data_IF_528831013842
#
_entry.id   IF_528831013842
#
_cell.length_a   1.000
_cell.length_b   1.000
_cell.length_c   1.000
_cell.angle_alpha   90.00
_cell.angle_beta   90.00
_cell.angle_gamma   90.00
#
_symmetry.space_group_name_H-M   'P 1'
#
loop_
_entity.id
_entity.type
_entity.pdbx_description
1 polymer ?
#
# COMPACT_ATOMS: atom_id res chain seq x y z
N UNK A 1 5.20 2.08 26.66
CA UNK A 1 4.52 3.44 26.72
C UNK A 1 4.24 3.89 28.17
N UNK A 2 4.96 3.33 29.18
CA UNK A 2 4.50 3.48 30.60
C UNK A 2 5.90 4.38 30.90
N UNK A 3 6.81 3.57 30.64
CA UNK A 3 8.03 4.54 31.07
C UNK A 3 8.38 5.85 30.53
N UNK A 4 7.71 6.24 29.23
CA UNK A 4 7.77 7.60 28.62
C UNK A 4 7.57 8.31 29.51
N UNK A 5 8.63 9.75 30.42
CA UNK A 5 7.83 10.51 31.20
C UNK A 5 7.26 11.72 30.89
N UNK A 6 6.90 11.88 29.44
CA UNK A 6 6.34 13.29 28.81
C UNK A 6 5.45 12.66 27.69
N UNK A 7 4.30 13.39 27.50
CA UNK A 7 3.25 13.31 26.24
C UNK A 7 4.25 13.24 24.86
N UNK A 8 5.62 14.21 24.83
CA UNK A 8 6.00 14.47 23.53
C UNK A 8 6.61 12.72 23.24
N UNK A 9 7.51 12.12 24.35
CA UNK A 9 7.83 10.93 24.41
C UNK A 9 7.19 9.55 24.09
N UNK A 10 6.26 9.84 25.49
CA UNK A 10 4.89 8.92 24.35
C UNK A 10 4.02 9.23 23.12
N UNK A 11 4.18 9.87 22.33
CA UNK A 11 3.67 10.56 20.81
C UNK A 11 4.57 9.71 20.09
N UNK A 12 6.01 10.32 20.62
CA UNK A 12 6.86 9.77 19.35
C UNK A 12 7.28 7.72 19.85
N UNK A 13 7.02 7.40 20.67
CA UNK A 13 6.64 5.98 20.75
C UNK A 13 5.75 5.51 20.58
N UNK A 14 4.53 6.08 20.28
CA UNK A 14 3.73 5.45 20.12
C UNK A 14 3.70 5.47 18.32
N UNK A 15 3.71 6.87 17.96
CA UNK A 15 4.07 6.98 16.19
C UNK A 15 5.41 5.48 15.78
N UNK A 16 6.44 5.42 16.18
CA UNK A 16 7.55 4.54 15.86
C UNK A 16 6.57 3.19 15.77
N UNK A 17 5.85 3.12 16.98
CA UNK A 17 4.91 1.73 17.18
C UNK A 17 3.67 1.77 15.41
N UNK A 18 3.09 2.33 15.47
CA UNK A 18 2.26 2.65 14.66
C UNK A 18 2.68 2.43 13.43
N UNK A 19 4.37 2.75 12.72
CA UNK A 19 5.15 2.81 11.52
C UNK A 19 5.55 0.91 11.62
N UNK A 20 5.52 0.45 12.78
CA UNK A 20 6.08 -1.08 12.93
C UNK A 20 4.78 -1.45 12.51
N UNK A 21 3.67 -1.35 13.14
CA UNK A 21 2.81 -2.03 13.08
C UNK A 21 1.93 -1.85 11.62
N UNK A 22 2.21 -0.67 11.00
CA UNK A 22 1.16 -0.71 9.91
C UNK A 22 1.12 -1.15 8.38
N UNK A 23 2.30 -2.24 8.39
CA UNK A 23 2.58 -3.53 7.24
C UNK A 23 2.65 -4.84 8.10
N UNK A 24 1.79 -4.70 9.55
CA UNK A 24 1.79 -6.48 9.79
C UNK A 24 0.89 -6.67 10.71
N UNK A 25 0.25 -5.79 11.09
CA UNK A 25 -0.96 -6.00 11.70
C UNK A 25 -2.49 -4.67 12.08
N UNK A 26 -2.99 -4.37 10.73
CA UNK A 26 -3.61 -3.31 10.86
C UNK A 26 -4.49 -2.61 11.99
N UNK A 27 -4.65 -3.68 13.03
CA UNK A 27 -5.78 -3.48 14.22
C UNK A 27 -4.88 -3.61 15.28
N UNK A 28 -3.59 -3.80 15.49
CA UNK A 28 -2.28 -3.49 15.85
C UNK A 28 -2.06 -1.75 16.29
N UNK A 29 -1.65 -1.59 14.48
CA UNK A 29 -1.73 -0.03 14.14
C UNK A 29 -2.75 1.08 14.12
N UNK A 30 -3.85 0.59 14.53
CA UNK A 30 -5.17 1.09 14.86
C UNK A 30 -4.89 1.49 16.55
N UNK A 31 -4.71 1.00 17.41
CA UNK A 31 -4.81 0.79 18.83
C UNK A 31 -3.61 2.00 19.01
N UNK A 32 -2.30 1.91 18.15
CA UNK A 32 -1.69 2.95 18.29
C UNK A 32 -1.62 4.33 17.75
N UNK A 33 -2.34 4.63 16.61
CA UNK A 33 -2.73 5.66 16.34
C UNK A 33 -3.72 6.42 16.56
N UNK A 34 -4.67 5.20 17.76
CA UNK A 34 -6.09 5.80 18.93
C UNK A 34 -5.16 7.07 19.77
N UNK A 35 -3.75 5.68 20.05
CA UNK A 35 -2.96 6.35 21.51
C UNK A 35 -2.08 7.82 21.08
N UNK A 36 -1.80 7.98 19.76
CA UNK A 36 -1.43 8.95 18.93
C UNK A 36 -2.27 10.17 19.33
N UNK A 37 -3.84 10.25 18.80
CA UNK A 37 -4.40 11.22 18.84
C UNK A 37 -5.01 11.07 20.36
N UNK A 38 -5.08 10.22 21.32
CA UNK A 38 -5.35 10.82 22.73
C UNK A 38 -4.23 11.51 23.29
N UNK A 39 -3.27 11.11 22.84
CA UNK A 39 -2.00 11.98 23.59
C UNK A 39 -1.76 13.34 22.66
N UNK A 40 -1.99 13.51 21.69
CA UNK A 40 -1.96 14.95 20.78
C UNK A 40 -3.28 15.50 21.37
N UNK A 41 -4.63 15.27 21.67
CA UNK A 41 -5.02 15.80 22.48
C UNK A 41 -4.83 16.69 23.92
N UNK A 42 -4.50 15.57 24.62
CA UNK A 42 -4.02 16.45 25.95
C UNK A 42 -2.64 16.95 25.87
N UNK A 43 -1.97 17.10 24.42
CA UNK A 43 -0.52 18.51 24.17
C UNK A 43 -1.51 19.63 23.84
N UNK A 44 -2.67 19.57 23.45
CA UNK A 44 -3.45 20.41 22.99
C UNK A 44 -2.74 20.56 21.31
N UNK A 45 -2.36 20.06 20.49
CA UNK A 45 -1.45 19.71 19.57
C UNK A 45 -1.89 19.36 18.29
N UNK A 46 -2.74 20.92 17.64
CA UNK A 46 -4.22 20.06 16.38
C UNK A 46 -2.50 19.77 14.92
N UNK A 47 -1.82 19.79 15.32
CA UNK A 47 -0.67 19.14 14.05
C UNK A 47 -0.94 17.65 14.39
N UNK A 48 -0.41 17.30 15.71
CA UNK A 48 -0.27 15.94 15.87
C UNK A 48 -1.30 15.38 15.85
N UNK A 49 -2.50 16.08 16.13
CA UNK A 49 -3.66 15.52 15.94
C UNK A 49 -4.73 15.31 14.76
N UNK A 50 -4.32 16.00 13.86
CA UNK A 50 -4.33 15.81 12.28
C UNK A 50 -3.46 14.78 11.69
N UNK A 51 -2.40 14.63 12.26
CA UNK A 51 -1.76 13.73 11.82
C UNK A 51 -2.04 12.45 12.38
N UNK A 52 -2.55 12.29 13.55
CA UNK A 52 -3.00 10.53 14.02
C UNK A 52 -4.48 10.74 13.45
N UNK A 53 -5.10 11.59 13.18
CA UNK A 53 -6.11 11.51 11.85
C UNK A 53 -6.01 10.56 10.78
N UNK A 54 -5.14 11.26 9.85
CA UNK A 54 -4.96 11.03 9.09
C UNK A 54 -3.67 9.43 8.90
N UNK A 55 -3.11 9.16 10.02
CA UNK A 55 -3.19 7.63 10.05
C UNK A 55 -4.36 6.67 10.54
N UNK A 56 -5.22 6.95 11.31
CA UNK A 56 -6.49 6.23 11.59
C UNK A 56 -6.94 5.84 9.88
N UNK A 57 -7.52 7.10 9.17
CA UNK A 57 -8.00 6.95 7.80
C UNK A 57 -7.47 6.36 6.84
N UNK A 58 -6.12 6.07 7.38
CA UNK A 58 -5.02 5.60 5.91
C UNK A 58 -5.66 3.83 6.61
N UNK A 59 -5.49 3.41 7.77
CA UNK A 59 -5.57 2.32 8.49
C UNK A 59 -7.25 1.69 8.15
N UNK A 60 -8.09 2.33 8.03
CA UNK A 60 -9.71 2.36 7.97
C UNK A 60 -9.36 2.16 6.47
N UNK A 61 -9.09 2.95 5.14
CA UNK A 61 -9.10 3.22 4.08
C UNK A 61 -8.79 1.21 3.82
N UNK A 62 -7.62 0.50 3.92
CA UNK A 62 -7.02 -0.27 4.15
C UNK A 62 -8.04 -1.72 4.77
N UNK A 63 -8.75 -1.07 5.65
CA UNK A 63 -9.37 -2.03 6.80
C UNK A 63 -10.71 -2.63 5.96
N UNK A 64 -11.12 -1.49 4.54
CA UNK A 64 -11.95 -1.44 4.28
C UNK A 64 -13.29 -0.45 4.81
N UNK A 65 -12.97 -0.15 5.83
CA UNK A 65 -13.92 1.05 6.55
C UNK A 65 -14.11 2.46 6.44
N UNK A 66 -14.25 2.57 4.83
CA UNK A 66 -14.13 3.27 4.09
C UNK A 66 -15.00 4.48 4.71
N UNK A 67 -16.48 4.45 5.21
CA UNK A 67 -17.26 5.96 6.02
C UNK A 67 -16.44 5.94 6.77
N UNK A 68 -15.90 5.36 7.85
CA UNK A 68 -15.42 6.02 9.34
C UNK A 68 -13.90 7.03 8.16
N UNK A 69 -13.23 6.47 7.61
CA UNK A 69 -12.24 6.88 6.88
C UNK A 69 -12.57 8.10 6.08
N UNK A 70 -13.44 8.27 5.45
CA UNK A 70 -14.45 9.52 4.93
C UNK A 70 -14.54 10.31 6.03
N UNK A 71 -15.66 10.19 7.16
CA UNK A 71 -15.73 11.02 8.13
C UNK A 71 -14.58 11.71 8.16
N UNK A 72 -13.62 10.43 9.42
CA UNK A 72 -12.04 11.56 9.93
C UNK A 72 -11.42 12.12 8.97
N UNK A 73 -11.49 12.01 7.65
CA UNK A 73 -10.43 13.06 6.83
C UNK A 73 -11.29 14.23 6.64
N UNK A 74 -12.88 14.02 6.12
CA UNK A 74 -13.57 15.37 6.28
C UNK A 74 -13.66 16.10 8.09
N UNK A 75 -13.39 15.74 8.63
CA UNK A 75 -13.22 16.09 10.15
C UNK A 75 -11.92 16.80 10.17
N UNK A 76 -11.49 17.04 9.59
CA UNK A 76 -9.71 17.96 9.80
C UNK A 76 -10.22 19.16 8.43
N UNK A 77 -10.13 19.98 9.10
CA UNK A 77 -10.44 21.68 8.71
C UNK A 77 -9.19 22.11 7.45
N UNK A 78 -9.41 22.45 6.33
CA UNK A 78 -8.38 22.54 5.49
C UNK A 78 -6.86 23.48 6.13
N UNK A 79 -7.79 24.32 6.66
CA UNK A 79 -7.09 25.60 7.17
C UNK A 79 -5.80 25.08 8.09
N UNK A 80 -6.05 23.61 8.91
CA UNK A 80 -5.05 23.74 9.62
C UNK A 80 -3.96 22.33 9.12
N UNK A 81 -4.26 22.16 7.98
CA UNK A 81 -3.65 21.67 7.21
C UNK A 81 -2.10 22.73 6.65
N UNK A 82 -1.12 22.45 7.66
CA UNK A 82 -0.01 23.11 7.10
C UNK A 82 1.06 21.91 6.05
N UNK A 83 1.89 22.62 5.59
CA UNK A 83 2.77 22.16 4.38
C UNK A 83 2.96 20.84 4.79
N UNK A 84 3.66 20.65 5.94
CA UNK A 84 4.39 19.11 6.36
C UNK A 84 3.30 18.22 6.32
N UNK A 85 1.82 18.60 6.64
CA UNK A 85 0.63 17.31 6.26
C UNK A 85 -0.25 17.39 4.99
N UNK A 86 -0.08 18.87 4.09
CA UNK A 86 -0.64 18.77 2.89
C UNK A 86 -0.88 17.21 2.02
N UNK A 87 1.05 16.93 1.77
CA UNK A 87 1.47 16.15 0.94
C UNK A 87 0.44 14.75 1.24
N UNK A 88 0.28 13.96 2.64
CA UNK A 88 -0.53 12.96 3.17
C UNK A 88 -1.66 13.31 3.28
N UNK A 89 -2.24 14.08 3.43
CA UNK A 89 -3.82 14.64 3.83
C UNK A 89 -4.15 14.27 1.83
N UNK A 90 -3.97 15.31 1.05
CA UNK A 90 -4.31 14.74 -0.06
C UNK A 90 -4.10 13.50 -0.84
N UNK A 91 -2.52 12.81 -0.20
CA UNK A 91 -2.96 11.47 -0.74
C UNK A 91 -3.49 10.66 -0.32
N UNK A 92 -4.02 11.01 1.04
CA UNK A 92 -4.81 9.80 2.12
C UNK A 92 -6.50 10.25 0.94
N UNK A 93 -6.60 11.35 0.94
CA UNK A 93 -8.01 11.80 0.09
C UNK A 93 -8.04 10.90 -0.86
N UNK A 94 -6.92 11.11 -1.95
CA UNK A 94 -6.62 10.27 -3.32
C UNK A 94 -7.08 8.95 -3.42
N UNK A 95 -6.56 7.67 -2.31
CA UNK A 95 -6.68 6.75 -1.86
C UNK A 95 -7.99 6.49 -1.92
N UNK A 96 -8.82 7.50 -0.46
CA UNK A 96 -10.05 6.87 -0.46
C UNK A 96 -10.49 6.80 -1.42
N UNK A 97 -10.74 8.24 -2.24
CA UNK A 97 -11.84 8.25 -3.11
C UNK A 97 -11.70 7.39 -4.52
N UNK A 98 -10.42 6.90 -4.96
CA UNK A 98 -10.29 5.86 -5.82
C UNK A 98 -11.09 5.04 -5.27
N UNK A 99 -10.85 4.53 -3.91
CA UNK A 99 -11.22 2.97 -2.90
C UNK A 99 -12.54 2.96 -3.66
N UNK A 100 -13.42 3.87 -3.20
CA UNK A 100 -15.02 4.58 -2.85
C UNK A 100 -15.37 4.40 -4.41
N UNK A 101 -14.72 4.47 -5.61
CA UNK A 101 -14.83 4.51 -7.12
C UNK A 101 -14.95 3.28 -7.43
N UNK A 102 -13.96 1.52 -6.99
CA UNK A 102 -14.14 0.83 -7.39
C UNK A 102 -15.12 0.02 -6.86
N UNK A 103 -15.40 0.41 -5.28
CA UNK A 103 -16.20 -0.26 -4.44
C UNK A 103 -18.04 0.49 -5.06
N UNK A 104 -17.88 1.29 -5.87
CA UNK A 104 -19.44 2.49 -6.32
C UNK A 104 -19.97 0.86 -7.16
N UNK A 105 -21.54 1.22 -6.59
CA UNK A 105 -22.26 0.60 -7.33
C UNK A 105 -23.07 0.53 -8.56
N UNK A 106 -22.62 2.38 -8.43
CA UNK A 106 -23.60 2.63 -10.03
C UNK A 106 -22.25 3.32 -10.60
N UNK A 107 -22.74 4.10 -12.11
CA UNK A 107 -21.87 4.52 -13.00
C UNK A 107 -21.64 6.43 -11.87
N UNK A 108 -22.68 7.07 -12.00
CA UNK A 108 -22.84 7.90 -11.79
C UNK A 108 -21.75 8.14 -10.26
N UNK A 109 -21.93 7.21 -8.97
CA UNK A 109 -21.48 7.67 -7.99
C UNK A 109 -19.93 7.34 -8.22
N UNK A 110 -19.36 6.26 -9.49
CA UNK A 110 -18.04 6.18 -9.45
C UNK A 110 -17.28 7.69 -10.61
N UNK A 111 -18.20 7.70 -11.21
CA UNK A 111 -18.10 9.00 -11.73
C UNK A 111 -17.74 10.37 -10.40
N UNK A 112 -18.49 10.66 -9.77
CA UNK A 112 -18.80 11.45 -8.53
C UNK A 112 -16.97 10.98 -7.69
N UNK A 113 -16.38 10.00 -7.92
CA UNK A 113 -15.77 10.00 -6.57
C UNK A 113 -14.58 10.03 -7.63
N UNK A 114 -14.35 9.54 -9.07
CA UNK A 114 -13.17 9.74 -9.50
C UNK A 114 -12.86 11.21 -9.93
N UNK A 115 -14.00 11.88 -10.01
CA UNK A 115 -13.66 13.71 -10.13
C UNK A 115 -13.03 14.02 -8.75
N UNK A 116 -13.46 13.61 -7.97
CA UNK A 116 -12.79 13.86 -6.38
C UNK A 116 -11.69 13.06 -6.17
N UNK A 117 -11.27 12.25 -6.61
CA UNK A 117 -9.66 11.61 -6.97
C UNK A 117 -8.70 12.87 -7.69
N UNK A 118 -9.38 13.23 -8.69
CA UNK A 118 -8.67 13.80 -9.61
C UNK A 118 -8.18 15.42 -8.84
N UNK A 119 -8.97 15.95 -8.36
CA UNK A 119 -8.92 17.17 -7.28
C UNK A 119 -7.88 16.69 -6.80
N UNK A 120 -7.93 15.61 -5.69
CA UNK A 120 -7.34 15.11 -4.88
C UNK A 120 -5.43 15.02 -5.33
N UNK A 121 -5.48 14.23 -6.80
CA UNK A 121 -4.22 13.90 -6.93
C UNK A 121 -3.56 15.18 -8.07
N UNK A 122 -4.49 16.42 -8.65
CA UNK A 122 -4.09 17.36 -8.65
C UNK A 122 -3.35 18.35 -7.82
N UNK A 123 -3.96 18.63 -6.36
CA UNK A 123 -3.37 19.00 -5.05
C UNK A 123 -2.00 18.34 -5.09
N UNK A 124 -1.46 16.85 -5.21
CA UNK A 124 -1.05 16.12 -4.68
C UNK A 124 0.53 16.36 -5.50
N UNK A 125 0.03 17.01 -7.01
CA UNK A 125 1.30 17.66 -7.98
C UNK A 125 1.58 18.75 -7.61
N UNK A 126 0.64 19.32 -7.22
CA UNK A 126 0.96 21.12 -7.10
C UNK A 126 1.64 21.12 -5.67
N UNK A 127 1.61 20.12 -5.03
CA UNK A 127 2.36 20.33 -3.55
C UNK A 127 4.27 20.10 -3.36
N UNK A 128 5.01 21.08 -3.46
CA UNK A 128 6.10 20.96 -3.67
C UNK A 128 6.93 20.58 -2.44
N UNK A 129 6.10 20.28 -1.30
CA UNK A 129 6.72 19.81 -0.21
C UNK A 129 6.95 18.24 0.00
N UNK A 130 7.49 17.68 -1.00
CA UNK A 130 7.48 16.45 -0.89
C UNK A 130 9.00 15.61 -0.09
N UNK A 131 9.03 15.26 1.49
CA UNK A 131 10.15 15.43 2.54
C UNK A 131 10.85 14.04 1.43
N UNK A 132 10.38 13.46 1.18
CA UNK A 132 11.42 11.44 0.94
C UNK A 132 11.12 11.26 -0.66
N UNK A 133 12.37 10.67 -1.16
CA UNK A 133 12.54 9.98 -2.78
C UNK A 133 11.48 9.64 -3.19
N UNK A 134 10.53 8.44 -2.21
CA UNK A 134 9.17 8.22 -2.59
C UNK A 134 8.38 9.23 -3.41
N UNK A 135 8.13 10.23 -2.10
CA UNK A 135 6.93 11.05 -2.75
C UNK A 135 7.11 12.23 -3.80
N UNK A 136 8.58 12.30 -4.08
CA UNK A 136 8.92 12.81 -5.20
C UNK A 136 9.19 12.05 -6.24
N UNK A 137 9.30 10.82 -6.30
CA UNK A 137 8.49 9.52 -7.20
C UNK A 137 7.83 9.57 -7.67
N UNK A 138 6.50 9.53 -6.82
CA UNK A 138 5.09 9.70 -6.80
C UNK A 138 4.78 10.84 -7.91
N UNK A 139 5.01 12.20 -7.15
CA UNK A 139 4.54 13.47 -8.05
C UNK A 139 5.17 13.49 -9.33
N UNK A 140 6.38 13.08 -9.23
CA UNK A 140 7.02 12.86 -10.96
C UNK A 140 6.08 11.65 -11.59
N UNK A 141 5.52 10.84 -11.40
CA UNK A 141 4.67 9.57 -11.98
C UNK A 141 3.86 10.25 -12.09
N UNK A 142 2.60 11.21 -11.27
CA UNK A 142 1.23 11.73 -11.40
C UNK A 142 2.00 12.80 -12.71
N UNK A 143 3.10 13.50 -13.15
CA UNK A 143 2.96 14.75 -13.58
C UNK A 143 3.65 13.34 -15.00
N UNK A 144 3.57 12.05 -15.59
CA UNK A 144 4.04 11.49 -16.50
C UNK A 144 5.61 11.60 -16.88
N UNK A 145 6.67 12.03 -15.77
CA UNK A 145 7.94 12.36 -16.36
C UNK A 145 8.75 11.27 -15.64
N UNK A 146 8.49 9.95 -16.49
CA UNK A 146 8.96 8.40 -15.85
C UNK A 146 10.36 8.64 -16.36
N UNK A 147 10.68 9.33 -16.81
CA UNK A 147 12.37 9.16 -16.62
C UNK A 147 12.97 9.71 -15.62
N UNK A 148 12.27 10.79 -15.35
CA UNK A 148 13.00 11.56 -14.27
C UNK A 148 12.60 10.92 -12.94
N UNK A 149 11.38 10.42 -12.32
CA UNK A 149 11.42 9.16 -11.85
C UNK A 149 12.36 8.19 -11.78
N UNK A 150 11.81 7.56 -12.68
CA UNK A 150 13.29 6.46 -12.85
C UNK A 150 14.68 6.88 -12.28
N UNK A 151 15.16 8.03 -12.75
CA UNK A 151 16.27 8.09 -12.71
C UNK A 151 16.43 8.08 -10.73
N UNK A 152 15.41 9.41 -10.21
CA UNK A 152 15.57 9.19 -9.00
C UNK A 152 15.67 8.52 -8.06
N UNK A 153 14.64 7.20 -8.88
CA UNK A 153 13.98 5.84 -7.72
C UNK A 153 15.85 4.99 -8.04
N UNK A 154 16.15 4.75 -9.34
CA UNK A 154 17.09 4.10 -9.77
C UNK A 154 18.22 4.23 -8.82
N UNK A 155 19.11 5.68 -8.27
CA UNK A 155 19.95 6.26 -7.81
C UNK A 155 19.77 5.89 -5.95
N UNK A 156 18.26 5.88 -5.52
CA UNK A 156 18.11 5.74 -4.01
C UNK A 156 18.02 3.93 -4.12
N UNK A 157 17.70 3.08 -5.22
CA UNK A 157 18.18 1.82 -5.18
C UNK A 157 19.07 1.15 -4.79
N UNK A 158 20.36 1.79 -5.82
CA UNK A 158 21.52 1.45 -5.42
C UNK A 158 22.68 1.84 -3.84
N UNK A 159 21.44 2.79 -3.42
CA UNK A 159 21.87 3.10 -1.74
C UNK A 159 21.50 2.48 -0.78
N UNK A 160 20.67 1.06 -0.83
CA UNK A 160 19.84 0.38 -0.42
C UNK A 160 19.92 -1.20 -0.36
N UNK A 161 19.77 -2.04 0.73
CA UNK A 161 20.29 -3.23 0.74
C UNK A 161 18.80 -4.22 0.99
N UNK A 162 19.00 -5.08 0.51
CA UNK A 162 17.16 -5.74 0.43
C UNK A 162 16.98 -6.23 1.92
N UNK A 163 17.30 -5.52 3.19
CA UNK A 163 17.19 -5.83 4.11
C UNK A 163 16.43 -4.27 4.62
N UNK A 164 16.88 -3.36 3.84
CA UNK A 164 16.24 -1.78 3.75
C UNK A 164 14.55 -1.84 3.87
N UNK A 165 14.03 -1.95 4.68
CA UNK A 165 12.15 -1.76 4.23
C UNK A 165 11.72 -0.48 3.50
N UNK A 166 12.94 0.66 2.95
CA UNK A 166 12.72 1.19 1.97
C UNK A 166 12.67 0.73 0.36
N UNK A 167 13.69 -0.10 0.02
CA UNK A 167 13.93 -1.09 -1.00
C UNK A 167 12.86 -1.20 -1.93
N UNK A 168 11.60 -1.74 -0.44
CA UNK A 168 9.75 -1.95 -1.41
C UNK A 168 9.73 -1.33 -2.00
N UNK A 169 9.09 -0.23 -1.12
CA UNK A 169 8.71 1.42 -1.92
C UNK A 169 9.33 1.45 -3.49
N UNK A 170 10.64 1.76 -3.17
CA UNK A 170 11.56 2.19 -4.49
C UNK A 170 11.39 0.89 -5.41
N UNK A 171 11.23 -0.21 -5.44
CA UNK A 171 11.07 -1.24 -6.26
C UNK A 171 9.51 -1.31 -6.50
N UNK A 172 9.10 -1.36 -5.93
CA UNK A 172 7.42 -1.30 -6.81
C UNK A 172 7.74 -0.45 -7.54
N UNK A 173 7.83 1.34 -7.23
CA UNK A 173 7.78 2.45 -8.09
C UNK A 173 8.33 1.96 -9.27
N UNK A 174 9.52 1.81 -8.93
CA UNK A 174 10.11 1.23 -10.67
C UNK A 174 9.57 -0.21 -11.25
N UNK A 175 8.76 -0.87 -10.67
CA UNK A 175 8.45 -1.93 -11.40
C UNK A 175 6.66 -1.36 -11.86
N UNK A 176 6.15 -0.53 -10.82
CA UNK A 176 5.01 0.16 -11.93
C UNK A 176 5.53 1.17 -12.78
N UNK A 177 5.99 1.94 -13.16
CA UNK A 177 7.06 2.22 -13.96
C UNK A 177 7.30 1.37 -15.68
N UNK A 178 8.36 0.61 -15.02
CA UNK A 178 8.13 -0.56 -15.81
C UNK A 178 7.52 -1.24 -16.32
N UNK A 179 6.02 -1.29 -16.02
CA UNK A 179 4.95 -1.92 -16.21
C UNK A 179 4.15 -1.35 -17.45
N UNK A 180 4.43 0.11 -17.07
CA UNK A 180 3.71 1.20 -17.98
C UNK A 180 4.02 1.37 -19.30
N UNK A 181 5.55 1.08 -18.99
CA UNK A 181 6.37 1.07 -20.66
C UNK A 181 6.41 -0.39 -21.22
N UNK A 182 5.66 -1.33 -20.80
CA UNK A 182 5.65 -2.54 -20.94
C UNK A 182 6.81 -3.47 -21.20
N UNK A 183 8.13 -3.28 -20.26
CA UNK A 183 9.42 -3.79 -20.28
C UNK A 183 8.94 -5.01 -18.78
N UNK A 184 8.22 -5.73 -19.43
CA UNK A 184 7.80 -7.10 -18.91
C UNK A 184 9.27 -7.61 -17.67
N UNK A 185 10.01 -8.33 -18.19
CA UNK A 185 11.51 -8.64 -17.79
C UNK A 185 11.84 -7.25 -16.65
N UNK A 186 11.83 -6.19 -16.81
CA UNK A 186 12.66 -5.02 -15.68
C UNK A 186 11.10 -5.18 -14.25
N UNK A 187 10.42 -4.87 -14.91
CA UNK A 187 9.06 -5.09 -14.00
C UNK A 187 9.25 -6.26 -13.18
N UNK A 188 9.51 -7.74 -13.59
CA UNK A 188 9.16 -8.63 -12.79
C UNK A 188 11.00 -8.75 -12.09
N UNK A 189 11.82 -8.23 -12.35
CA UNK A 189 13.22 -8.31 -11.86
C UNK A 189 12.93 -6.94 -9.88
N UNK A 190 12.20 -5.70 -10.43
CA UNK A 190 11.78 -4.85 -9.36
C UNK A 190 10.94 -5.61 -8.15
N UNK A 191 9.66 -6.22 -9.16
CA UNK A 191 8.37 -6.81 -8.20
C UNK A 191 9.32 -7.97 -7.40
N UNK A 192 10.42 -9.00 -7.62
CA UNK A 192 10.91 -9.54 -6.99
C UNK A 192 11.80 -9.11 -6.01
N UNK A 193 11.99 -8.02 -5.99
CA UNK A 193 13.42 -7.46 -5.20
C UNK A 193 12.57 -7.03 -4.08
N UNK A 194 11.21 -6.41 -4.74
CA UNK A 194 10.39 -5.86 -3.72
C UNK A 194 10.02 -6.66 -3.12
N UNK A 195 9.35 -8.27 -3.12
CA UNK A 195 9.16 -9.15 -2.29
C UNK A 195 10.02 -9.53 -1.64
N UNK A 196 11.23 -9.82 -1.82
CA UNK A 196 12.23 -10.18 -1.16
C UNK A 196 12.54 -9.43 -0.09
N UNK A 197 12.17 -7.83 -0.21
CA UNK A 197 12.87 -7.04 0.86
C UNK A 197 11.48 -6.96 1.76
N UNK A 198 10.33 -6.70 1.63
CA UNK A 198 9.36 -7.07 2.14
C UNK A 198 8.97 -8.49 3.25
N UNK A 199 9.09 -9.80 2.81
CA UNK A 199 9.63 -10.88 3.15
C UNK A 199 10.67 -10.55 4.42
N UNK A 200 11.90 -10.01 4.10
CA UNK A 200 12.78 -9.86 5.32
C UNK A 200 12.42 -9.05 6.27
N UNK A 201 11.36 -7.99 5.84
CA UNK A 201 11.25 -7.04 6.87
C UNK A 201 9.82 -7.20 7.87
N UNK A 202 9.60 -8.97 7.31
CA UNK A 202 8.30 -9.12 8.00
C UNK A 202 6.88 -8.12 7.70
N UNK A 203 6.99 -7.46 6.39
CA UNK A 203 5.80 -6.76 5.60
C UNK A 203 4.38 -8.08 5.45
N UNK A 204 3.60 -7.64 5.72
CA UNK A 204 2.36 -8.99 5.38
C UNK A 204 1.60 -8.47 4.87
N UNK A 205 1.65 -7.61 3.74
CA UNK A 205 0.62 -6.61 2.82
C UNK A 205 1.81 -6.87 1.50
N UNK A 206 1.91 -8.12 0.96
CA UNK A 206 2.86 -8.33 0.12
C UNK A 206 1.76 -7.52 -1.19
N UNK A 207 1.91 -6.13 -1.86
CA UNK A 207 1.28 -5.57 -3.29
C UNK A 207 2.44 -6.48 -4.36
N UNK A 208 3.91 -6.58 -4.14
CA UNK A 208 4.56 -6.68 -5.18
C UNK A 208 4.33 -8.12 -5.70
N UNK A 209 4.16 -8.93 -4.28
CA UNK A 209 4.23 -11.28 -4.38
C UNK A 209 3.04 -10.96 -5.17
N UNK A 210 1.90 -10.18 -4.95
CA UNK A 210 0.51 -10.57 -5.64
C UNK A 210 0.71 -10.30 -7.49
N UNK A 211 1.42 -8.98 -7.37
CA UNK A 211 1.20 -8.68 -8.94
C UNK A 211 2.68 -9.65 -9.55
N UNK A 212 3.58 -9.92 -8.89
CA UNK A 212 4.47 -11.39 -9.53
C UNK A 212 3.66 -12.44 -9.70
N UNK A 213 2.49 -12.89 -8.97
CA UNK A 213 1.95 -14.11 -9.23
C UNK A 213 0.95 -13.87 -10.36
N UNK A 214 0.58 -12.94 -10.75
CA UNK A 214 -0.45 -12.80 -11.50
C UNK A 214 0.61 -12.72 -13.24
N UNK A 215 1.64 -11.97 -12.95
CA UNK A 215 1.88 -12.16 -14.37
C UNK A 215 3.24 -13.58 -14.46
N UNK A 216 3.46 -14.31 -13.37
CA UNK A 216 3.84 -15.77 -13.71
C UNK A 216 2.67 -16.41 -14.23
N UNK A 217 1.19 -16.54 -13.34
CA UNK A 217 0.02 -16.78 -14.33
C UNK A 217 0.08 -16.69 -15.66
N UNK A 218 0.11 -15.76 -15.97
CA UNK A 218 0.25 -15.11 -17.53
C UNK A 218 0.93 -16.09 -18.29
N UNK A 219 2.53 -15.89 -17.65
CA UNK A 219 3.77 -16.41 -18.55
C UNK A 219 2.76 -18.47 -18.63
N UNK A 220 1.81 -19.13 -17.54
CA UNK A 220 2.17 -20.34 -17.33
C UNK A 220 2.95 -21.05 -16.46
N UNK A 221 3.52 -20.12 -15.75
CA UNK A 221 4.30 -20.54 -14.03
C UNK A 221 3.05 -21.19 -13.06
N UNK A 222 2.13 -21.57 -13.32
CA UNK A 222 0.46 -21.62 -12.39
C UNK A 222 1.25 -22.41 -10.98
N UNK A 223 2.10 -23.23 -11.01
CA UNK A 223 2.93 -23.70 -9.68
C UNK A 223 3.43 -22.49 -8.97
N UNK A 224 4.09 -21.35 -9.23
CA UNK A 224 4.74 -20.48 -8.37
C UNK A 224 3.99 -18.99 -8.55
N UNK A 225 2.83 -19.43 -9.36
CA UNK A 225 1.79 -18.51 -9.60
C UNK A 225 0.77 -18.80 -8.07
N UNK A 226 0.29 -19.95 -8.02
CA UNK A 226 -0.42 -20.43 -6.75
C UNK A 226 0.06 -19.97 -5.45
N UNK A 227 1.95 -20.97 -5.19
CA UNK A 227 2.49 -20.26 -4.42
C UNK A 227 2.52 -18.97 -3.82
N UNK A 228 2.52 -17.75 -4.84
CA UNK A 228 2.87 -16.54 -4.20
C UNK A 228 1.74 -15.73 -4.07
N UNK A 229 0.69 -16.39 -5.15
CA UNK A 229 -0.64 -16.15 -4.47
C UNK A 229 -0.91 -16.44 -3.30
N UNK A 230 -1.06 -17.47 -2.91
CA UNK A 230 -1.88 -18.30 -1.76
C UNK A 230 -0.75 -17.22 -0.47
N UNK A 231 0.44 -17.34 -0.23
CA UNK A 231 1.24 -17.07 0.64
C UNK A 231 0.47 -15.16 0.84
N UNK A 232 0.72 -14.49 0.05
CA UNK A 232 0.13 -13.14 -0.87
C UNK A 232 -1.67 -12.88 -0.04
N UNK A 233 -2.19 -13.79 -0.19
CA UNK A 233 -3.76 -13.90 0.46
C UNK A 233 -4.01 -13.94 2.30
N UNK A 234 -3.20 -15.41 2.28
CA UNK A 234 -2.90 -15.69 3.64
C UNK A 234 -2.31 -14.89 4.72
N UNK A 235 -1.41 -14.03 3.88
CA UNK A 235 -0.74 -13.31 4.86
C UNK A 235 -1.76 -11.62 5.10
N UNK A 236 -2.17 -11.64 3.86
CA UNK A 236 -3.25 -10.59 3.44
C UNK A 236 -4.56 -10.63 5.18
N UNK A 237 -5.08 -12.05 5.44
CA UNK A 237 -5.78 -12.25 6.17
C UNK A 237 -5.38 -12.22 7.27
N UNK A 238 -4.39 -12.44 7.44
CA UNK A 238 -3.46 -12.46 9.13
C UNK A 238 -3.81 -11.18 9.41
N UNK A 239 -3.26 -10.34 8.58
CA UNK A 239 -2.82 -8.62 8.88
C UNK A 239 -4.69 -7.60 8.89
N UNK A 240 -5.14 -8.93 8.42
CA UNK A 240 -6.79 -7.61 8.55
C UNK A 240 -6.24 -6.93 6.92
N UNK A 241 -5.77 -6.84 6.05
CA UNK A 241 -5.47 -6.13 5.00
C UNK A 241 -6.93 -6.43 4.00
N UNK A 242 -8.07 -5.85 4.23
CA UNK A 242 -9.09 -6.19 3.68
C UNK A 242 -9.44 -5.45 2.12
N UNK A 243 -8.77 -4.72 2.12
CA UNK A 243 -8.55 -4.16 0.25
C UNK A 243 -7.61 -5.47 -0.38
N UNK A 244 -6.62 -5.68 0.36
CA UNK A 244 -5.74 -6.64 -0.52
C UNK A 244 -6.08 -8.24 -0.78
N UNK A 245 -7.45 -8.62 0.10
CA UNK A 245 -8.25 -9.57 -0.14
C UNK A 245 -9.40 -10.05 -1.17
N UNK A 246 -10.01 -8.18 -1.33
CA UNK A 246 -10.56 -8.14 -2.36
C UNK A 246 -9.99 -7.36 -3.65
N UNK A 247 -8.88 -7.52 -3.99
CA UNK A 247 -8.01 -7.18 -4.70
C UNK A 247 -7.68 -9.01 -5.44
N UNK A 248 -7.32 -9.60 -4.95
CA UNK A 248 -7.19 -10.73 -5.06
C UNK A 248 -8.09 -11.89 -5.20
N UNK A 249 -9.52 -11.16 -4.91
CA UNK A 249 -10.77 -11.80 -5.19
C UNK A 249 -11.34 -12.75 -6.52
N UNK A 250 -10.97 -12.11 -7.52
CA UNK A 250 -10.88 -12.27 -8.95
C UNK A 250 -10.20 -13.25 -9.50
N UNK A 251 -8.81 -12.93 -9.16
CA UNK A 251 -7.85 -13.95 -9.87
C UNK A 251 -7.51 -15.19 -8.98
N UNK A 252 -7.94 -15.15 -7.48
CA UNK A 252 -7.00 -16.41 -6.79
C UNK A 252 -7.82 -17.42 -7.22
N UNK A 253 -9.14 -17.87 -7.38
CA UNK A 253 -10.20 -18.63 -7.56
C UNK A 253 -9.32 -19.53 -9.40
N UNK A 254 -9.12 -18.05 -9.96
CA UNK A 254 -8.71 -19.01 -11.24
C UNK A 254 -7.49 -19.83 -11.34
N UNK A 255 -6.51 -19.00 -10.41
CA UNK A 255 -5.23 -19.85 -9.92
C UNK A 255 -5.12 -21.18 -9.49
N UNK A 256 -6.04 -20.89 -8.54
CA UNK A 256 -6.35 -22.37 -7.83
C UNK A 256 -7.29 -23.64 -8.93
N UNK A 257 -7.79 -23.07 -9.33
CA UNK A 257 -8.23 -24.20 -10.69
C UNK A 257 -7.43 -24.62 -11.47
N UNK A 258 -6.93 -23.76 -12.07
CA UNK A 258 -5.93 -23.66 -13.21
C UNK A 258 -4.81 -25.46 -12.28
N UNK A 259 -4.35 -24.75 -11.14
CA UNK A 259 -3.48 -25.29 -10.60
C UNK A 259 -3.39 -26.92 -9.82
N UNK A 260 -4.52 -26.97 -9.77
CA UNK A 260 -5.74 -28.09 -9.43
C UNK A 260 -5.58 -29.12 -10.44
N UNK A 261 -6.46 -28.19 -11.47
CA UNK A 261 -6.23 -29.39 -13.09
C UNK A 261 -5.03 -29.80 -13.49
N UNK A 262 -3.49 -29.06 -13.08
CA UNK A 262 -2.47 -29.51 -13.38
C UNK A 262 -1.77 -30.66 -12.33
N UNK A 263 -2.66 -30.81 -11.41
CA UNK A 263 -1.79 -31.25 -10.44
C UNK A 263 -2.78 -32.69 -10.67
N UNK A 264 -4.15 -32.85 -10.94
CA UNK A 264 -4.98 -34.21 -11.41
C UNK A 264 -4.48 -34.54 -12.87
N UNK A 265 -3.69 -33.55 -13.98
CA UNK A 265 -3.53 -34.46 -14.89
C UNK A 265 -1.89 -35.04 -14.61
N UNK A 266 -1.46 -34.22 -13.67
CA UNK A 266 -0.03 -34.65 -13.69
C UNK A 266 -0.12 -36.82 -12.74
N UNK A 267 -0.88 -36.46 -12.01
CA UNK A 267 -1.49 -38.11 -11.37
C UNK A 267 -2.03 -38.83 -12.23
N UNK A 268 -2.68 -38.46 -13.45
CA UNK A 268 -3.47 -39.22 -14.42
C UNK A 268 -2.12 -40.03 -15.09
N UNK A 269 -1.29 -38.88 -15.36
CA UNK A 269 -0.27 -39.38 -16.47
C UNK A 269 0.61 -40.50 -15.67
N UNK A 270 0.92 -40.19 -14.51
CA UNK A 270 1.97 -41.29 -13.69
C UNK A 270 1.56 -42.58 -13.32
N UNK A 271 -0.48 -42.49 -13.23
CA UNK A 271 -0.69 -43.48 -13.05
C UNK A 271 -1.11 -44.25 -14.48
N UNK A 272 -1.31 -44.04 -15.64
CA UNK A 272 -1.15 -44.57 -16.94
C UNK A 272 -0.03 -45.08 -17.29
N UNK A 273 1.35 -44.64 -16.62
CA UNK A 273 2.75 -44.87 -17.24
C UNK A 273 2.97 -46.11 -16.36
N UNK A 274 2.46 -46.55 -15.25
CA UNK A 274 2.71 -47.38 -14.73
C UNK A 274 1.85 -48.28 -14.87
#
# INVERSE_FOLDING_TARGET
LHDARTNQARYELSDKLFNLYTSYSVDSAIVYALNKQKIAKQMGDKHKINDAKLNLAYLFIRGGQLLEANDIVNSIPRKEIGNELSFYYFSTRKTLYHTLADASLTSWQKRQYKRMEKLCNDSVVDNNASPDIWSRAEQLVNRQQYEQAKKILLDAYRQHSLSDRQTAFIAISLADIYGKEKNLEAEKQYLIAASISDIRNSVKEYLALQQLAVILFEEGDTKRAYAYMDKAMNDAVFCNARQRTIAMSDIWPVIVKSHEREAKSRTLRLTVSL
#
